data_IF_536474393879
#
_entry.id   IF_536474393879
#
_cell.length_a   1.000
_cell.length_b   1.000
_cell.length_c   1.000
_cell.angle_alpha   90.00
_cell.angle_beta   90.00
_cell.angle_gamma   90.00
#
_symmetry.space_group_name_H-M   'P 1'
#
loop_
_entity.id
_entity.type
_entity.pdbx_description
1 polymer ?
#
# COMPACT_ATOMS: atom_id res chain seq x y z
N UNK A 1 20.46 -14.28 4.86
CA UNK A 1 20.37 -12.90 5.00
C UNK A 1 19.92 -12.16 3.39
N UNK A 2 18.77 -11.68 2.54
CA UNK A 2 18.59 -10.60 1.35
C UNK A 2 19.65 -9.46 1.67
N UNK A 3 20.62 -9.13 0.94
CA UNK A 3 21.33 -8.48 0.54
C UNK A 3 21.35 -7.22 -0.13
N UNK A 4 20.24 -8.08 -1.69
CA UNK A 4 20.45 -7.22 -2.66
C UNK A 4 18.85 -7.82 -3.14
N UNK A 5 18.24 -6.77 -3.78
CA UNK A 5 16.90 -6.82 -4.39
C UNK A 5 17.03 -7.27 -5.72
N UNK A 6 16.64 -8.36 -6.65
CA UNK A 6 16.76 -7.83 -8.08
C UNK A 6 15.40 -7.35 -8.55
N UNK A 7 15.19 -7.39 -9.72
CA UNK A 7 14.12 -6.86 -10.89
C UNK A 7 12.82 -7.57 -10.38
N UNK A 8 13.07 -8.88 -9.90
CA UNK A 8 11.73 -9.71 -9.25
C UNK A 8 11.32 -9.77 -8.09
N UNK A 9 11.91 -8.49 -7.98
CA UNK A 9 11.63 -8.22 -6.11
C UNK A 9 10.71 -6.59 -6.32
N UNK A 10 9.32 -6.58 -6.82
CA UNK A 10 8.29 -5.47 -6.21
C UNK A 10 8.22 -4.78 -4.85
N UNK A 11 7.75 -3.59 -4.80
CA UNK A 11 7.41 -2.96 -3.51
C UNK A 11 6.12 -2.71 -3.47
N UNK A 12 5.39 -3.77 -2.29
CA UNK A 12 3.67 -3.44 -2.43
C UNK A 12 3.59 -2.71 -1.29
N UNK A 13 2.70 -1.31 -1.77
CA UNK A 13 2.07 -0.45 -0.72
C UNK A 13 0.91 -0.33 0.06
N UNK A 14 0.50 -1.08 0.63
CA UNK A 14 -0.75 -1.30 1.16
C UNK A 14 -1.49 -0.14 1.70
N UNK A 15 -2.72 0.49 1.06
CA UNK A 15 -3.76 1.33 1.83
C UNK A 15 -3.55 2.01 2.08
N UNK A 16 -2.11 3.21 2.23
CA UNK A 16 -1.61 4.51 1.70
C UNK A 16 -2.45 5.36 1.80
N UNK A 17 -3.55 5.35 2.73
CA UNK A 17 -4.88 6.28 2.47
C UNK A 17 -4.88 7.11 3.85
N UNK A 18 -5.47 8.62 3.49
CA UNK A 18 -5.89 9.23 4.62
C UNK A 18 -6.58 8.55 6.32
N UNK A 19 -7.35 7.53 5.41
CA UNK A 19 -8.40 7.26 6.73
C UNK A 19 -7.90 6.29 7.32
N UNK A 20 -6.58 5.63 7.20
CA UNK A 20 -5.60 4.81 8.19
C UNK A 20 -5.42 5.41 9.21
N UNK A 21 -5.51 7.26 9.45
CA UNK A 21 -4.72 7.73 10.47
C UNK A 21 -5.78 7.95 11.13
N UNK A 22 -7.33 7.20 11.11
CA UNK A 22 -8.42 7.57 12.02
C UNK A 22 -8.60 6.59 12.83
N UNK A 23 -7.38 7.14 14.19
CA UNK A 23 -7.73 6.26 15.43
C UNK A 23 -8.87 5.96 16.22
N UNK A 24 -9.57 6.28 15.95
CA UNK A 24 -11.24 6.56 16.80
C UNK A 24 -11.65 4.92 15.92
N UNK A 25 -11.01 4.50 14.88
CA UNK A 25 -11.47 3.32 14.06
C UNK A 25 -10.75 2.24 14.49
N UNK A 26 -9.22 2.68 13.94
CA UNK A 26 -8.70 1.30 13.95
C UNK A 26 -7.63 1.34 15.40
N UNK A 27 -7.17 2.52 16.11
CA UNK A 27 -6.33 2.84 16.93
C UNK A 27 -6.79 2.07 18.05
N UNK A 28 -7.56 1.50 18.34
CA UNK A 28 -8.04 0.69 19.57
C UNK A 28 -8.30 1.74 21.11
N UNK A 29 -8.06 1.64 22.11
CA UNK A 29 -8.24 2.33 22.78
C UNK A 29 -7.59 3.48 23.29
N UNK A 30 -6.53 3.37 22.96
CA UNK A 30 -5.23 4.27 23.16
C UNK A 30 -5.38 5.32 21.82
N UNK A 31 -5.50 4.90 20.93
CA UNK A 31 -5.83 5.03 19.32
C UNK A 31 -4.00 5.36 18.50
N UNK A 32 -3.35 4.46 19.29
CA UNK A 32 -2.12 4.77 19.45
C UNK A 32 -1.83 3.48 17.74
N UNK A 33 -0.46 4.24 17.10
CA UNK A 33 -0.07 3.15 16.20
C UNK A 33 1.17 2.16 16.93
N UNK A 34 1.47 0.74 16.74
CA UNK A 34 2.95 0.73 16.60
C UNK A 34 3.83 0.85 16.15
N UNK A 35 3.98 1.47 14.85
CA UNK A 35 4.97 2.19 13.75
C UNK A 35 4.76 3.48 14.03
N UNK A 36 5.29 4.67 14.72
CA UNK A 36 5.07 6.01 14.15
C UNK A 36 5.75 6.36 13.85
N UNK A 37 6.63 5.65 13.30
CA UNK A 37 7.92 6.49 11.88
C UNK A 37 7.30 5.38 10.38
N UNK A 38 6.10 5.07 10.08
CA UNK A 38 5.75 4.26 8.90
C UNK A 38 6.04 4.94 7.86
N UNK A 39 5.45 6.47 7.97
CA UNK A 39 5.49 6.98 6.83
C UNK A 39 6.86 7.66 6.52
N UNK A 40 7.61 8.24 6.76
CA UNK A 40 9.25 8.43 6.78
C UNK A 40 10.25 7.67 6.02
N UNK A 41 10.06 6.02 7.20
CA UNK A 41 10.62 5.04 6.12
C UNK A 41 9.79 4.06 5.17
N UNK A 42 9.04 4.34 4.87
CA UNK A 42 7.79 3.81 3.82
C UNK A 42 8.55 5.21 2.75
N UNK A 43 8.83 6.36 2.75
CA UNK A 43 8.97 7.31 1.75
C UNK A 43 10.67 7.18 1.44
N UNK A 44 11.53 6.70 2.59
CA UNK A 44 13.02 6.11 1.97
C UNK A 44 12.79 5.10 1.09
N UNK A 45 12.13 4.35 1.46
CA UNK A 45 11.67 2.80 0.83
C UNK A 45 11.81 2.73 -0.48
N UNK A 46 10.30 3.94 -0.60
CA UNK A 46 9.61 3.81 -2.02
C UNK A 46 10.46 4.63 -2.82
N UNK A 47 11.27 5.46 -1.90
CA UNK A 47 12.91 6.46 -3.43
C UNK A 47 13.63 5.22 -3.57
N UNK A 48 13.86 4.88 -2.76
CA UNK A 48 14.90 3.58 -3.02
C UNK A 48 14.50 2.69 -4.30
N UNK A 49 13.45 1.95 -4.10
CA UNK A 49 12.84 1.09 -5.13
C UNK A 49 12.55 1.68 -6.47
N UNK A 50 12.35 3.27 -6.53
CA UNK A 50 12.02 4.22 -8.10
C UNK A 50 13.29 3.96 -8.34
N UNK A 51 14.72 4.25 -7.51
CA UNK A 51 16.45 4.84 -7.97
C UNK A 51 16.86 4.14 -8.79
N UNK A 52 16.47 1.93 -7.97
CA UNK A 52 17.02 1.20 -8.75
C UNK A 52 16.37 0.77 -9.91
N UNK A 53 14.82 1.53 -10.09
CA UNK A 53 14.26 0.91 -11.21
C UNK A 53 13.09 -0.01 -11.04
N UNK A 54 13.26 -0.40 -10.02
CA UNK A 54 12.03 -1.61 -10.04
C UNK A 54 10.74 -1.33 -9.54
N UNK A 55 9.88 -2.54 -9.76
CA UNK A 55 8.19 -2.42 -10.00
C UNK A 55 7.63 -2.21 -8.34
N UNK A 56 7.09 -0.77 -8.43
CA UNK A 56 6.14 -0.52 -7.39
C UNK A 56 4.93 -0.88 -7.96
N UNK A 57 3.81 -1.80 -6.80
CA UNK A 57 2.33 -1.76 -6.72
C UNK A 57 1.54 -0.91 -5.32
N UNK A 58 0.41 -0.55 -5.85
CA UNK A 58 -0.09 -0.24 -4.71
C UNK A 58 -1.31 -0.83 -4.54
N UNK A 59 -1.83 -0.81 -3.50
CA UNK A 59 -3.08 -1.20 -2.98
C UNK A 59 -4.18 0.08 -2.39
N UNK A 60 -5.33 0.23 -2.95
CA UNK A 60 -6.27 1.58 -2.93
C UNK A 60 -7.71 0.40 -1.92
N UNK A 61 -7.95 0.64 -1.31
CA UNK A 61 -8.72 -0.16 -0.32
C UNK A 61 -10.73 0.70 -0.42
N UNK A 62 -11.44 0.37 -1.10
CA UNK A 62 -12.63 0.71 -1.44
C UNK A 62 -13.64 -0.25 0.08
N UNK A 63 -13.71 0.37 1.17
CA UNK A 63 -14.41 -0.60 1.92
C UNK A 63 -15.93 -0.35 1.77
N UNK A 64 -16.65 -1.69 1.44
CA UNK A 64 -17.65 -2.00 2.09
C UNK A 64 -18.58 -1.36 3.39
N UNK A 65 -17.67 -1.46 4.33
CA UNK A 65 -18.37 -1.38 5.57
C UNK A 65 -18.61 0.17 5.84
N UNK A 66 -20.21 0.43 6.43
CA UNK A 66 -21.09 2.10 6.51
C UNK A 66 -19.89 2.61 7.00
N UNK A 67 -19.45 2.50 8.36
CA UNK A 67 -18.26 3.46 8.80
C UNK A 67 -17.00 3.25 8.70
N UNK A 68 -16.74 2.42 7.84
CA UNK A 68 -15.14 3.02 7.05
C UNK A 68 -14.65 4.06 7.02
N UNK A 69 -13.32 4.86 7.13
CA UNK A 69 -13.64 6.15 6.24
C UNK A 69 -12.21 5.61 5.29
N UNK A 70 -12.32 4.38 4.84
CA UNK A 70 -11.39 4.04 3.43
C UNK A 70 -12.45 3.87 2.11
N UNK A 71 -12.67 4.89 1.38
CA UNK A 71 -13.81 4.75 0.78
C UNK A 71 -13.58 5.94 -0.19
N UNK A 72 -13.70 5.39 -1.17
CA UNK A 72 -12.99 6.38 -2.73
C UNK A 72 -14.22 7.50 -2.82
N UNK A 73 -15.42 7.41 -1.81
CA UNK A 73 -16.30 8.55 -1.95
C UNK A 73 -16.04 9.63 -0.96
N UNK A 74 -15.02 9.67 -0.36
CA UNK A 74 -14.41 10.49 1.27
C UNK A 74 -13.42 10.80 0.77
N UNK A 75 -13.46 12.15 1.52
CA UNK A 75 -11.90 12.80 1.20
C UNK A 75 -10.64 11.26 2.07
N UNK A 76 -11.48 10.62 2.95
CA UNK A 76 -10.23 10.02 3.83
C UNK A 76 -10.16 8.87 3.30
N UNK A 77 -10.67 8.45 2.09
CA UNK A 77 -9.94 7.70 1.02
C UNK A 77 -8.81 7.99 -0.33
N UNK A 78 -8.79 9.23 0.16
CA UNK A 78 -7.64 9.57 -0.42
C UNK A 78 -6.37 8.90 -0.57
N UNK A 79 -5.38 9.37 -1.15
CA UNK A 79 -3.65 9.08 -0.89
C UNK A 79 -3.02 9.81 0.39
N UNK A 80 -2.83 9.53 1.14
CA UNK A 80 -1.58 10.43 2.13
C UNK A 80 -0.54 11.24 1.29
N UNK A 81 -0.65 12.48 1.52
CA UNK A 81 0.38 13.33 0.45
C UNK A 81 1.80 12.82 0.65
N UNK A 82 2.42 13.19 -0.19
CA UNK A 82 3.51 12.30 -1.11
C UNK A 82 4.05 10.97 -0.89
N UNK A 83 2.47 10.35 -1.50
CA UNK A 83 2.39 8.78 -1.44
C UNK A 83 1.57 9.06 -3.13
N UNK A 84 2.14 9.20 -3.79
CA UNK A 84 1.18 9.30 -5.12
C UNK A 84 1.84 8.09 -5.82
N UNK A 85 1.11 7.44 -6.65
CA UNK A 85 1.97 6.47 -7.49
C UNK A 85 2.00 7.03 -8.65
N UNK A 86 3.51 7.14 -9.07
CA UNK A 86 4.08 7.02 -10.11
C UNK A 86 3.26 6.65 -11.39
N UNK A 87 4.01 7.39 -13.08
CA UNK A 87 3.59 6.28 -14.20
C UNK A 87 4.23 5.53 -14.09
N UNK A 88 3.67 4.36 -15.06
CA UNK A 88 4.00 3.23 -14.75
C UNK A 88 4.02 1.80 -13.52
N UNK A 89 3.60 2.76 -12.54
CA UNK A 89 2.88 1.86 -11.69
C UNK A 89 1.87 1.28 -11.20
N UNK A 90 2.17 0.69 -10.57
CA UNK A 90 0.35 -0.43 -10.66
C UNK A 90 -0.33 -0.06 -9.60
N UNK A 91 -1.73 0.07 -9.64
CA UNK A 91 -2.55 0.43 -8.97
C UNK A 91 -3.65 -0.47 -8.74
N UNK A 92 -4.13 -1.07 -7.75
CA UNK A 92 -4.88 -2.36 -7.61
C UNK A 92 -6.02 -1.62 -6.50
N UNK A 93 -7.03 -1.99 -7.28
CA UNK A 93 -8.40 -1.22 -5.94
C UNK A 93 -9.07 -2.63 -5.64
N UNK A 94 -9.24 -2.37 -4.53
CA UNK A 94 -9.77 -3.45 -3.51
C UNK A 94 -11.01 -3.31 -2.61
N UNK A 95 -12.15 -3.85 -2.03
CA UNK A 95 -12.53 -3.86 -1.55
C UNK A 95 -12.96 -5.41 -0.01
N UNK A 96 -11.72 -5.71 -0.04
CA UNK A 96 -11.94 -6.67 0.19
C UNK A 96 -10.58 -6.99 1.03
N UNK A 97 -10.17 -7.83 2.32
CA UNK A 97 -8.75 -7.53 2.87
C UNK A 97 -7.48 -7.88 1.76
N UNK A 98 -7.23 -9.16 1.50
CA UNK A 98 -6.18 -9.81 0.42
C UNK A 98 -6.08 -8.58 -0.70
N UNK A 99 -5.59 -7.98 -1.06
CA UNK A 99 -4.85 -7.66 -3.05
C UNK A 99 -5.11 -8.56 -3.85
N UNK A 100 -5.07 -10.13 -3.45
CA UNK A 100 -5.40 -10.95 -4.38
C UNK A 100 -6.64 -11.44 -4.52
N UNK A 101 -7.46 -11.31 -3.47
CA UNK A 101 -8.79 -11.01 -3.87
C UNK A 101 -9.91 -10.60 -5.07
N UNK A 102 -10.38 -11.46 -5.84
CA UNK A 102 -11.18 -10.12 -6.58
C UNK A 102 -10.73 -9.30 -7.47
N UNK A 103 -9.59 -9.52 -7.84
CA UNK A 103 -8.15 -8.48 -8.20
C UNK A 103 -7.38 -9.18 -9.72
N UNK A 104 -6.91 -8.62 -10.24
CA UNK A 104 -5.90 -8.84 -11.54
C UNK A 104 -4.36 -8.95 -10.78
N UNK A 105 -4.25 -8.61 -9.69
CA UNK A 105 -3.08 -8.40 -9.05
C UNK A 105 -1.79 -9.26 -9.76
N UNK A 106 -2.26 -11.00 -9.04
CA UNK A 106 -1.25 -11.94 -9.77
C UNK A 106 -1.07 -12.00 -11.04
N UNK A 107 -1.78 -11.59 -12.21
CA UNK A 107 -1.79 -11.00 -12.93
C UNK A 107 -1.07 -9.94 -13.39
N UNK A 108 -0.89 -8.73 -12.95
CA UNK A 108 -0.38 -8.12 -13.15
C UNK A 108 1.12 -7.81 -12.91
N UNK A 109 1.82 -8.59 -11.61
CA UNK A 109 2.37 -8.77 -11.00
C UNK A 109 3.39 -10.29 -12.25
N UNK A 110 2.94 -10.94 -12.91
CA UNK A 110 3.06 -11.84 -13.97
C UNK A 110 3.62 -11.27 -15.44
N UNK A 111 2.66 -10.41 -15.44
CA UNK A 111 3.12 -9.37 -16.58
C UNK A 111 4.65 -8.47 -16.66
N UNK A 112 5.08 -8.02 -15.43
CA UNK A 112 5.92 -7.44 -15.10
C UNK A 112 6.93 -8.17 -14.26
N UNK A 113 7.25 -9.59 -14.39
CA UNK A 113 8.19 -10.47 -14.08
C UNK A 113 8.41 -10.40 -12.34
N UNK A 114 7.43 -10.00 -11.81
CA UNK A 114 7.74 -9.78 -10.39
C UNK A 114 7.02 -10.98 -9.89
N UNK A 115 7.60 -12.14 -8.74
CA UNK A 115 7.74 -13.22 -8.53
C UNK A 115 8.03 -13.16 -7.11
N UNK A 116 8.48 -11.50 -6.58
CA UNK A 116 8.79 -12.16 -4.92
C UNK A 116 7.95 -10.09 -4.88
N UNK A 117 7.39 -10.02 -3.13
CA UNK A 117 7.16 -8.91 -2.53
C UNK A 117 7.81 -8.54 -1.42
N UNK A 118 8.69 -7.05 -1.43
CA UNK A 118 8.70 -6.57 -0.20
C UNK A 118 7.46 -5.70 -0.16
N UNK A 119 6.45 -5.84 1.01
CA UNK A 119 5.28 -5.01 1.67
C UNK A 119 5.33 -4.09 2.49
N UNK A 120 4.52 -3.00 2.60
CA UNK A 120 4.72 -1.89 3.43
C UNK A 120 3.38 -1.35 3.66
N UNK A 121 3.12 -0.99 4.68
CA UNK A 121 1.86 -0.36 4.36
C UNK A 121 1.37 -0.47 5.89
N UNK A 122 -0.53 -0.43 5.74
CA UNK A 122 -0.91 -0.41 7.01
C UNK A 122 -2.14 -1.48 6.95
N UNK A 123 -2.36 -2.28 8.46
CA UNK A 123 -2.77 -3.49 8.53
C UNK A 123 -2.23 -4.73 7.67
N UNK A 124 -1.25 -4.36 7.26
CA UNK A 124 -0.23 -5.45 6.72
C UNK A 124 -0.78 -7.24 7.06
#
# INVERSE_FOLDING_TARGET
MIRQFGAETGLLLIDIQKGVNTHQHWGGPTGRRNNPDAEPNMQRLLAAWRAAGHRVFWTRHNSREDASPLKFSLPTGDQIDGFDPADGEVVIEKDVNSAFVGTDMELRMRQHGVSRLVVAGFFT
#
